data_IF_560443361148
#
_entry.id   IF_560443361148
#
_cell.length_a   1.000
_cell.length_b   1.000
_cell.length_c   1.000
_cell.angle_alpha   90.00
_cell.angle_beta   90.00
_cell.angle_gamma   90.00
#
_symmetry.space_group_name_H-M   'P 1'
#
loop_
_entity.id
_entity.type
_entity.pdbx_description
1 polymer ?
#
# COMPACT_ATOMS: atom_id res chain seq x y z
N UNK A 1 -1.74 -14.18 19.61
CA UNK A 1 -0.76 -14.21 19.45
C UNK A 1 -0.50 -14.22 17.84
N UNK A 2 -1.18 -14.97 16.82
CA UNK A 2 -1.36 -14.41 15.27
C UNK A 2 -1.58 -13.08 15.37
N UNK A 3 -2.78 -12.30 15.64
CA UNK A 3 -3.23 -11.09 15.19
C UNK A 3 -2.41 -10.03 15.61
N UNK A 4 -1.53 -10.14 16.78
CA UNK A 4 -0.09 -9.05 16.63
C UNK A 4 1.10 -9.01 15.76
N UNK A 5 0.99 -10.41 15.40
CA UNK A 5 2.21 -10.74 14.25
C UNK A 5 1.60 -9.98 13.33
N UNK A 6 0.25 -10.27 12.69
CA UNK A 6 -0.29 -9.42 11.05
C UNK A 6 -0.30 -7.93 11.87
N UNK A 7 -0.71 -7.29 12.65
CA UNK A 7 -0.05 -5.91 13.11
C UNK A 7 1.26 -5.80 12.64
N UNK A 8 1.84 -6.13 13.29
CA UNK A 8 3.35 -5.93 12.88
C UNK A 8 3.88 -6.07 11.86
N UNK A 9 3.26 -7.02 11.08
CA UNK A 9 3.53 -7.17 9.39
C UNK A 9 2.85 -6.08 8.26
N UNK A 10 1.72 -4.96 9.08
CA UNK A 10 1.13 -4.30 8.15
C UNK A 10 1.22 -2.86 8.54
N UNK A 11 2.29 -2.74 9.61
CA UNK A 11 2.91 -1.75 9.70
C UNK A 11 4.26 -1.50 9.61
N UNK A 12 4.78 -2.86 9.05
CA UNK A 12 6.27 -3.08 8.60
C UNK A 12 5.93 -2.51 6.77
N UNK A 13 4.81 -3.71 6.46
CA UNK A 13 4.54 -3.23 4.91
C UNK A 13 3.68 -1.70 4.76
N UNK A 14 3.61 -0.75 5.21
CA UNK A 14 3.45 0.29 5.45
C UNK A 14 4.78 1.36 5.77
N UNK A 15 5.91 0.86 6.74
CA UNK A 15 6.55 1.86 6.86
C UNK A 15 7.82 1.51 5.50
N UNK A 16 7.72 0.57 4.81
CA UNK A 16 8.46 -0.15 3.77
C UNK A 16 7.53 0.90 2.56
N UNK A 17 6.31 0.99 2.09
CA UNK A 17 5.97 1.91 1.18
C UNK A 17 6.17 3.64 1.45
N UNK A 18 5.83 3.53 2.67
CA UNK A 18 7.02 5.28 3.00
C UNK A 18 7.82 5.38 2.65
N UNK A 19 9.29 4.50 3.47
CA UNK A 19 10.08 5.03 2.49
C UNK A 19 10.71 5.21 1.14
N UNK A 20 9.63 4.26 0.43
CA UNK A 20 9.89 4.29 -1.48
C UNK A 20 9.16 5.55 -1.70
N UNK A 21 7.96 6.04 -1.06
CA UNK A 21 6.90 7.06 -1.37
C UNK A 21 8.29 8.60 -1.17
N UNK A 22 9.02 8.82 -0.19
CA UNK A 22 9.89 9.38 0.15
C UNK A 22 10.86 10.15 -0.78
N UNK A 23 11.18 8.45 -1.50
CA UNK A 23 12.34 7.81 -2.27
C UNK A 23 11.85 8.69 -3.48
N UNK A 24 10.98 8.56 -3.80
CA UNK A 24 10.38 9.15 -5.55
C UNK A 24 10.15 10.44 -5.12
N UNK A 25 9.58 10.63 -4.06
CA UNK A 25 9.55 12.28 -4.15
C UNK A 25 10.50 13.49 -3.79
N UNK A 26 11.80 12.81 -3.43
CA UNK A 26 12.88 13.51 -2.95
C UNK A 26 13.90 13.69 -4.98
N UNK A 27 13.17 12.66 -5.57
CA UNK A 27 13.86 12.31 -7.18
C UNK A 27 12.64 13.64 -7.87
N UNK A 28 11.42 13.29 -7.22
CA UNK A 28 10.74 14.85 -8.12
C UNK A 28 11.24 16.41 -7.74
N UNK A 29 12.00 15.93 -6.52
CA UNK A 29 12.50 17.59 -6.11
C UNK A 29 13.63 17.89 -6.27
N UNK A 30 14.41 16.74 -6.90
CA UNK A 30 15.74 17.04 -7.62
C UNK A 30 15.34 17.29 -9.57
N UNK A 31 14.07 17.59 -10.11
CA UNK A 31 13.57 17.97 -11.60
C UNK A 31 13.85 15.84 -12.22
N UNK A 32 14.15 14.95 -11.61
CA UNK A 32 14.45 13.68 -11.53
C UNK A 32 15.62 13.37 -12.36
N UNK A 33 16.66 14.49 -12.00
CA UNK A 33 18.08 14.11 -12.36
C UNK A 33 18.73 12.70 -12.55
N UNK A 34 18.49 11.85 -11.43
CA UNK A 34 18.53 10.32 -11.61
C UNK A 34 17.13 9.91 -11.95
N UNK A 35 16.96 9.26 -13.64
CA UNK A 35 16.27 8.66 -14.12
C UNK A 35 16.44 7.37 -13.95
N UNK A 36 17.46 6.76 -13.61
CA UNK A 36 17.40 5.32 -13.62
C UNK A 36 17.58 4.31 -12.26
N UNK A 37 17.75 6.05 -11.74
CA UNK A 37 17.63 5.76 -9.73
C UNK A 37 16.16 5.81 -9.38
N UNK A 38 15.26 6.87 -10.21
CA UNK A 38 14.00 6.52 -10.34
C UNK A 38 13.20 5.57 -10.95
N UNK A 39 13.28 5.19 -11.72
CA UNK A 39 13.05 4.01 -12.32
C UNK A 39 13.24 2.90 -11.56
N UNK A 40 13.97 2.31 -10.93
CA UNK A 40 14.15 1.63 -9.86
C UNK A 40 13.82 1.66 -8.50
N UNK A 41 13.79 3.31 -8.53
CA UNK A 41 12.47 3.69 -6.83
C UNK A 41 11.02 3.02 -7.25
N UNK A 42 10.83 3.56 -8.51
CA UNK A 42 8.99 3.07 -9.12
C UNK A 42 8.96 1.90 -8.73
N UNK A 43 9.73 1.32 -9.41
CA UNK A 43 9.64 -0.56 -9.51
C UNK A 43 9.29 -1.33 -8.04
N UNK A 44 10.83 -0.50 -7.37
CA UNK A 44 10.70 -1.28 -5.77
C UNK A 44 9.85 -1.34 -5.13
N UNK A 45 8.76 0.40 -5.55
CA UNK A 45 7.55 0.58 -4.54
C UNK A 45 6.38 0.47 -4.69
N UNK A 46 6.00 -0.33 -6.31
CA UNK A 46 5.42 -0.97 -6.97
C UNK A 46 5.62 -2.30 -6.66
N UNK A 47 6.68 -3.17 -6.01
CA UNK A 47 6.20 -4.53 -5.62
C UNK A 47 6.47 -4.23 -4.27
N UNK A 48 6.55 -3.30 -3.30
CA UNK A 48 6.52 -3.25 -2.05
C UNK A 48 4.71 -3.16 -2.22
N UNK A 49 4.28 -2.58 -2.49
CA UNK A 49 2.67 -2.36 -2.39
C UNK A 49 2.05 -3.91 -3.17
N UNK A 50 2.81 -4.76 -4.04
CA UNK A 50 2.16 -5.93 -4.40
C UNK A 50 1.85 -6.76 -2.94
N UNK A 51 3.04 -6.88 -2.64
CA UNK A 51 3.73 -7.38 -1.38
C UNK A 51 2.66 -7.49 -0.26
N UNK A 52 2.59 -5.83 0.01
CA UNK A 52 1.28 -5.49 1.25
C UNK A 52 0.27 -6.04 0.82
N UNK A 53 -0.10 -5.54 -0.74
CA UNK A 53 -1.96 -6.17 -1.21
C UNK A 53 -2.06 -7.88 -0.84
N UNK A 54 -0.69 -8.76 -1.18
CA UNK A 54 -1.21 -10.04 -1.04
C UNK A 54 -1.11 -10.48 0.44
N UNK A 55 0.02 -9.35 1.04
CA UNK A 55 -0.23 -9.91 2.70
C UNK A 55 -1.81 -9.68 3.34
N UNK A 56 -2.51 -8.64 3.05
CA UNK A 56 -3.47 -8.21 3.63
C UNK A 56 -4.52 -9.39 3.15
N UNK A 57 -4.93 -9.76 1.83
CA UNK A 57 -5.71 -10.74 0.88
C UNK A 57 -5.29 -12.08 1.51
N UNK A 58 -4.43 -12.26 1.67
CA UNK A 58 -3.88 -13.85 1.63
C UNK A 58 -3.98 -13.84 3.52
N UNK A 59 -3.52 -13.65 4.41
CA UNK A 59 -3.49 -13.76 5.68
C UNK A 59 -4.37 -12.91 6.35
N UNK A 60 -3.93 -11.59 5.99
CA UNK A 60 -5.54 -10.68 7.30
C UNK A 60 -7.04 -10.67 6.91
N UNK A 61 -7.01 -10.61 5.92
CA UNK A 61 -8.48 -10.92 5.53
C UNK A 61 -8.94 -12.26 6.03
N UNK A 62 -8.24 -13.62 5.69
CA UNK A 62 -8.82 -14.84 5.90
C UNK A 62 -9.09 -14.87 7.72
N UNK A 63 -8.02 -13.97 8.22
CA UNK A 63 -7.82 -14.43 9.74
C UNK A 63 -9.48 -13.45 10.07
N UNK A 64 -9.62 -12.13 9.64
CA UNK A 64 -10.56 -11.30 10.34
C UNK A 64 -11.90 -11.94 9.85
N UNK A 65 -12.10 -12.65 8.54
CA UNK A 65 -13.29 -13.40 8.34
C UNK A 65 -13.68 -14.75 9.50
N UNK A 66 -12.86 -14.91 10.17
CA UNK A 66 -13.04 -16.26 11.11
C UNK A 66 -13.72 -15.62 12.26
N UNK A 67 -13.95 -14.56 12.47
CA UNK A 67 -15.08 -14.02 13.22
C UNK A 67 -15.64 -12.55 13.03
N UNK A 68 -15.89 -12.14 11.95
CA UNK A 68 -16.64 -11.56 11.30
C UNK A 68 -17.72 -11.32 11.38
N UNK A 69 -18.84 -10.52 11.28
CA UNK A 69 -20.29 -10.49 11.53
C UNK A 69 -20.61 -9.77 10.15
N UNK A 70 -21.65 -9.87 9.66
CA UNK A 70 -22.45 -9.57 8.16
C UNK A 70 -21.60 -8.53 7.56
N UNK A 71 -21.75 -7.42 8.83
CA UNK A 71 -21.26 -5.86 7.99
C UNK A 71 -19.44 -5.67 8.15
N UNK A 72 -18.92 -6.41 9.12
CA UNK A 72 -17.16 -6.70 8.41
C UNK A 72 -17.11 -7.47 7.30
N UNK A 73 -17.62 -8.69 6.80
CA UNK A 73 -17.68 -9.17 6.10
C UNK A 73 -18.20 -8.15 4.47
N UNK A 74 -18.43 -7.65 4.40
CA UNK A 74 -18.88 -6.81 3.57
C UNK A 74 -17.29 -5.57 3.50
N UNK A 75 -17.58 -5.37 4.28
CA UNK A 75 -16.20 -4.22 4.58
C UNK A 75 -14.78 -4.72 4.24
N UNK A 76 -14.53 -5.93 4.20
CA UNK A 76 -13.29 -6.88 3.95
C UNK A 76 -13.75 -6.97 2.47
N UNK A 77 -14.67 -7.39 2.02
CA UNK A 77 -15.11 -7.92 0.37
C UNK A 77 -14.26 -6.47 -0.43
N UNK A 78 -15.15 -5.47 0.11
CA UNK A 78 -14.55 -4.06 0.07
C UNK A 78 -12.75 -3.45 -0.40
N UNK A 79 -11.96 -4.39 0.22
CA UNK A 79 -10.44 -4.29 0.18
C UNK A 79 -10.06 -4.74 -0.99
N UNK A 80 -10.63 -5.88 -1.31
CA UNK A 80 -10.08 -6.65 -2.30
C UNK A 80 -10.66 -6.28 -3.64
N UNK A 81 -11.63 -5.78 -3.57
CA UNK A 81 -12.13 -4.92 -4.63
C UNK A 81 -11.25 -3.80 -4.90
N UNK A 82 -11.03 -2.99 -3.92
CA UNK A 82 -10.20 -1.43 -4.20
C UNK A 82 -8.42 -2.00 -4.61
N UNK A 83 -8.14 -3.20 -3.96
CA UNK A 83 -6.89 -3.47 -4.32
C UNK A 83 -7.00 -4.06 -5.94
N UNK A 84 -7.29 -4.51 -6.63
CA UNK A 84 -7.44 -5.04 -7.92
C UNK A 84 -7.94 -3.69 -8.69
N UNK A 85 -8.69 -2.65 -8.28
CA UNK A 85 -8.89 -1.44 -8.92
C UNK A 85 -7.36 -0.54 -9.02
N UNK A 86 -6.64 -0.66 -7.82
CA UNK A 86 -5.87 0.16 -7.64
C UNK A 86 -4.44 -0.48 -8.26
N UNK A 87 -4.02 -1.16 -8.59
CA UNK A 87 -3.43 -2.18 -9.12
C UNK A 87 -3.53 -1.63 -10.70
N UNK A 88 -4.52 -1.69 -11.15
CA UNK A 88 -4.58 -1.56 -12.12
C UNK A 88 -4.06 0.14 -12.90
N UNK A 89 -4.83 1.01 -11.79
CA UNK A 89 -4.16 2.44 -12.00
C UNK A 89 -2.58 2.32 -11.83
N UNK A 90 -1.83 1.77 -11.07
CA UNK A 90 -0.84 1.47 -10.94
C UNK A 90 0.15 1.01 -11.92
N UNK A 91 -0.04 -0.42 -12.89
CA UNK A 91 0.21 -0.73 -13.72
C UNK A 91 0.24 0.48 -14.55
N UNK A 92 -0.62 0.55 -15.13
CA UNK A 92 -1.18 1.79 -16.33
C UNK A 92 -0.07 2.98 -16.21
N UNK A 93 0.20 3.56 -14.78
CA UNK A 93 1.24 4.31 -14.53
C UNK A 93 2.77 4.02 -14.63
N UNK A 94 2.84 2.78 -14.17
CA UNK A 94 4.05 2.18 -14.83
C UNK A 94 4.35 2.30 -16.10
N UNK A 95 3.47 1.69 -17.18
CA UNK A 95 3.36 1.37 -18.75
C UNK A 95 3.25 2.83 -19.36
N UNK A 96 2.55 3.60 -18.92
CA UNK A 96 2.53 5.26 -19.23
C UNK A 96 4.03 6.16 -19.52
N UNK A 97 4.57 5.90 -18.00
CA UNK A 97 5.89 6.57 -17.69
C UNK A 97 7.08 6.14 -18.16
N UNK A 98 7.55 5.94 -19.03
CA UNK A 98 9.23 5.15 -19.42
C UNK A 98 10.29 5.80 -19.17
N UNK A 99 10.71 6.04 -19.13
CA UNK A 99 12.41 6.63 -19.01
C UNK A 99 12.12 7.83 -19.68
N UNK A 100 12.56 7.66 -21.19
CA UNK A 100 11.99 8.42 -22.46
C UNK A 100 10.64 9.41 -21.93
N UNK A 101 9.83 9.14 -22.15
CA UNK A 101 8.90 9.93 -21.28
C UNK A 101 8.86 11.01 -20.02
N UNK A 102 10.09 10.31 -19.63
CA UNK A 102 9.86 11.00 -18.08
C UNK A 102 10.62 12.22 -18.19
N UNK A 103 12.16 12.02 -18.99
CA UNK A 103 12.78 13.16 -19.25
C UNK A 103 11.88 13.90 -20.38
N UNK A 104 11.40 13.26 -21.07
CA UNK A 104 10.34 14.62 -22.28
C UNK A 104 9.74 15.44 -21.42
N UNK A 105 9.10 15.03 -20.36
CA UNK A 105 8.02 15.22 -19.06
C UNK A 105 8.05 15.04 -17.93
N UNK A 106 9.00 15.71 -17.57
CA UNK A 106 9.30 15.96 -16.05
C UNK A 106 7.90 16.37 -15.02
N UNK A 107 8.04 17.91 -15.29
CA UNK A 107 6.58 17.74 -14.49
C UNK A 107 5.43 17.72 -14.56
N UNK A 108 5.21 16.84 -16.12
CA UNK A 108 4.06 16.00 -15.93
C UNK A 108 4.21 14.76 -15.69
N UNK A 109 5.42 13.81 -15.04
CA UNK A 109 5.42 12.88 -14.18
C UNK A 109 5.25 13.11 -13.19
N UNK A 110 6.03 14.17 -12.69
CA UNK A 110 5.84 14.27 -11.19
C UNK A 110 3.93 14.45 -10.74
N UNK A 111 3.75 15.54 -11.78
CA UNK A 111 2.16 15.77 -11.49
C UNK A 111 1.21 14.59 -11.49
N UNK A 112 1.91 13.16 -12.07
CA UNK A 112 1.15 11.88 -12.28
C UNK A 112 0.86 11.22 -11.00
N UNK A 113 2.61 11.08 -10.58
CA UNK A 113 3.38 10.35 -9.41
C UNK A 113 2.35 11.11 -8.16
N UNK A 114 2.09 12.31 -7.85
CA UNK A 114 1.41 12.85 -6.65
C UNK A 114 0.00 12.44 -6.68
N UNK A 115 -0.85 11.57 -7.76
CA UNK A 115 -2.06 11.39 -7.34
C UNK A 115 -1.59 9.50 -6.83
N UNK A 116 -0.55 8.78 -7.67
CA UNK A 116 -0.31 7.58 -7.01
C UNK A 116 -0.18 7.53 -5.84
N UNK A 117 0.79 8.69 -5.25
CA UNK A 117 0.89 8.79 -3.47
C UNK A 117 -0.14 9.34 -2.59
N UNK A 118 -1.12 9.93 -3.28
CA UNK A 118 -2.30 10.16 -2.44
C UNK A 118 -2.88 8.83 -2.40
N UNK A 119 -3.21 8.04 -3.32
CA UNK A 119 -4.07 6.98 -3.45
C UNK A 119 -3.53 5.83 -2.67
N UNK A 120 -2.08 5.84 -2.39
CA UNK A 120 -1.14 4.94 -1.83
C UNK A 120 -1.01 5.25 -0.43
N UNK A 121 -1.68 6.62 -0.14
CA UNK A 121 -1.34 6.94 1.86
C UNK A 121 -2.76 6.72 1.99
N UNK A 122 -3.70 6.87 1.15
CA UNK A 122 -5.31 6.55 1.55
C UNK A 122 -5.19 5.27 2.03
N UNK A 123 -4.70 4.55 1.54
CA UNK A 123 -5.14 2.77 1.16
C UNK A 123 -4.10 2.72 2.51
N UNK A 124 -3.36 3.19 2.90
CA UNK A 124 -2.49 2.75 4.17
C UNK A 124 -3.31 3.16 5.54
N UNK A 125 -3.75 4.45 4.94
CA UNK A 125 -4.78 4.77 6.30
C UNK A 125 -6.08 4.10 6.82
N UNK A 126 -6.78 3.34 5.38
CA UNK A 126 -7.74 2.99 5.57
C UNK A 126 -7.38 1.14 6.28
N UNK A 127 -6.52 0.75 5.92
CA UNK A 127 -5.73 -0.08 6.13
C UNK A 127 -5.89 -0.15 7.87
N UNK A 128 -5.02 0.65 7.88
CA UNK A 128 -4.67 1.27 9.40
C UNK A 128 -6.09 1.21 10.26
N UNK A 129 -6.75 1.95 10.10
CA UNK A 129 -8.04 2.60 10.93
C UNK A 129 -9.09 1.07 10.87
N UNK A 130 -9.45 0.44 9.89
CA UNK A 130 -10.13 -0.70 9.47
C UNK A 130 -9.58 -2.25 10.11
N UNK A 131 -8.27 -2.79 9.05
CA UNK A 131 -7.80 -3.55 9.92
C UNK A 131 -6.64 -3.65 11.09
N UNK A 132 -6.00 -3.06 10.85
CA UNK A 132 -5.08 -2.81 12.39
C UNK A 132 -5.81 -2.53 13.81
N UNK A 133 -6.69 -1.61 13.53
CA UNK A 133 -7.89 -1.46 14.56
C UNK A 133 -8.25 -2.66 15.08
N UNK A 134 -9.08 -3.67 14.25
CA UNK A 134 -9.86 -4.55 14.40
C UNK A 134 -8.46 -5.56 15.05
N UNK A 135 -7.42 -5.98 14.22
CA UNK A 135 -6.23 -6.90 15.00
C UNK A 135 -6.15 -6.24 16.51
N UNK A 136 -5.92 -5.22 16.52
CA UNK A 136 -5.02 -4.49 17.69
C UNK A 136 -6.38 -5.33 18.84
N UNK A 137 -7.66 -4.70 18.78
CA UNK A 137 -8.75 -5.38 19.38
C UNK A 137 -8.92 -6.67 19.31
N UNK A 138 -8.73 -7.89 18.53
CA UNK A 138 -9.05 -9.09 18.72
C UNK A 138 -7.67 -9.81 19.70
N UNK A 139 -6.47 -8.93 19.39
CA UNK A 139 -5.47 -9.42 20.33
C UNK A 139 -5.51 -9.19 22.02
N UNK A 140 -6.11 -7.92 22.18
CA UNK A 140 -6.65 -7.25 23.41
C UNK A 140 -7.53 -8.41 24.19
N UNK A 141 -8.22 -8.89 23.62
CA UNK A 141 -9.69 -9.57 24.16
C UNK A 141 -8.94 -11.23 24.75
N UNK A 142 -8.07 -11.62 23.11
CA UNK A 142 -7.33 -12.39 23.98
C UNK A 142 -6.13 -12.65 25.06
N UNK A 143 -5.50 -11.41 25.21
CA UNK A 143 -5.20 -11.13 26.10
C UNK A 143 -5.44 -11.25 27.88
N UNK A 144 -6.72 -10.79 27.96
CA UNK A 144 -7.60 -10.52 29.22
C UNK A 144 -8.37 -11.69 29.24
N UNK A 145 -8.90 -12.92 28.69
CA UNK A 145 -8.64 -13.98 28.88
C UNK A 145 -7.91 -15.27 28.95
N UNK A 146 -6.82 -14.85 29.64
CA UNK A 146 -5.68 -15.57 30.21
C UNK A 146 -5.01 -15.36 31.53
#
# INVERSE_FOLDING_TARGET
>A
MMDKELLRGLEEHHRVIRVGLTLIQSHCATDCANIAGLEKARLDLTRASRERSAFVSDCIIPRLLETADSDDRAALSDFLVAFTSKRLISDKHIERWTDDKIAADVPGYCAAARTIWSMMEEQMERETRVLGARLLRNSELCSARR
#
